data_IF_542667649116
#
_entry.id   IF_542667649116
#
_cell.length_a   1.000
_cell.length_b   1.000
_cell.length_c   1.000
_cell.angle_alpha   90.00
_cell.angle_beta   90.00
_cell.angle_gamma   90.00
#
_symmetry.space_group_name_H-M   'P 1'
#
loop_
_entity.id
_entity.type
_entity.pdbx_description
1 polymer ?
#
# COMPACT_ATOMS: atom_id res chain seq x y z
N UNK A 1 -17.08 2.48 -7.67
CA UNK A 1 -15.81 2.46 -6.98
C UNK A 1 -15.98 1.14 -6.05
N UNK A 2 -14.87 0.30 -6.71
CA UNK A 2 -14.70 -1.46 -5.97
C UNK A 2 -14.04 -0.70 -4.88
N UNK A 3 -13.74 -1.80 -3.73
CA UNK A 3 -13.24 -1.63 -2.31
C UNK A 3 -12.45 -3.13 -2.45
N UNK A 4 -11.47 -3.46 -2.17
CA UNK A 4 -10.26 -4.50 -1.82
C UNK A 4 -10.31 -4.55 -0.95
N UNK A 5 -10.81 -5.14 0.28
CA UNK A 5 -10.01 -5.56 1.43
C UNK A 5 -8.89 -6.48 2.03
N UNK A 6 -7.68 -6.45 2.13
CA UNK A 6 -6.75 -7.71 2.83
C UNK A 6 -6.40 -7.14 3.96
N UNK A 7 -6.96 -8.30 4.90
CA UNK A 7 -5.74 -8.65 6.13
C UNK A 7 -4.83 -9.55 6.12
N UNK A 8 -3.89 -9.32 6.69
CA UNK A 8 -2.59 -9.93 6.80
C UNK A 8 -2.61 -10.16 8.55
N UNK A 9 -2.03 -11.58 8.59
CA UNK A 9 -1.64 -11.91 9.94
C UNK A 9 -0.23 -12.25 9.81
N UNK A 10 0.57 -12.66 9.30
CA UNK A 10 1.47 -12.70 8.73
C UNK A 10 2.68 -12.01 7.73
N UNK A 11 4.00 -12.46 7.60
CA UNK A 11 4.81 -11.64 6.91
C UNK A 11 4.22 -11.95 5.71
N UNK A 12 4.37 -10.74 4.89
CA UNK A 12 3.74 -10.96 3.40
C UNK A 12 4.92 -10.00 2.29
N UNK A 13 4.82 -10.58 1.59
CA UNK A 13 5.36 -9.85 -0.16
C UNK A 13 4.22 -10.02 -0.97
N UNK A 14 3.98 -9.07 -1.46
CA UNK A 14 3.33 -8.68 -2.90
C UNK A 14 3.88 -7.54 -3.50
N UNK A 15 3.65 -8.02 -4.49
CA UNK A 15 4.28 -7.76 -6.16
C UNK A 15 3.37 -7.60 -7.33
N UNK A 16 3.99 -6.32 -7.89
CA UNK A 16 3.59 -5.67 -9.05
C UNK A 16 1.66 -5.97 -8.78
N UNK A 17 1.39 -4.88 -8.28
CA UNK A 17 -0.06 -5.24 -7.88
C UNK A 17 -0.66 -3.99 -8.96
N UNK A 18 -1.93 -3.97 -9.87
CA UNK A 18 -2.20 -2.96 -10.48
C UNK A 18 -3.61 -3.19 -10.27
N UNK A 19 -4.06 -2.09 -9.69
CA UNK A 19 -6.04 -1.78 -9.52
C UNK A 19 -6.24 -1.11 -11.13
N UNK A 20 -6.87 -1.38 -12.00
CA UNK A 20 -7.17 -0.64 -13.58
C UNK A 20 -8.30 0.02 -13.39
N UNK A 21 -9.46 0.30 -12.15
CA UNK A 21 -10.95 1.27 -11.91
C UNK A 21 -10.82 1.67 -10.74
N UNK A 22 -11.75 2.55 -10.16
CA UNK A 22 -11.54 3.88 -9.24
C UNK A 22 -11.15 2.52 -7.99
N UNK A 23 -10.57 2.30 -7.08
CA UNK A 23 -10.92 1.53 -5.75
C UNK A 23 -10.21 1.55 -4.98
N UNK A 24 -10.71 1.78 -3.73
CA UNK A 24 -10.77 1.95 -2.41
C UNK A 24 -9.62 0.49 -1.74
N UNK A 25 -8.44 0.65 -1.71
CA UNK A 25 -7.50 -0.58 -1.32
C UNK A 25 -7.49 -0.30 -0.13
N UNK A 26 -7.41 -1.33 0.57
CA UNK A 26 -7.41 -1.33 2.24
C UNK A 26 -6.52 -2.71 2.69
N UNK A 27 -5.55 -2.69 3.10
CA UNK A 27 -4.44 -3.38 3.42
C UNK A 27 -4.03 -3.45 5.33
N UNK A 28 -4.89 -4.42 5.96
CA UNK A 28 -4.24 -3.96 7.40
C UNK A 28 -3.62 -5.25 7.72
N UNK A 29 -2.57 -5.03 8.14
CA UNK A 29 -0.63 -6.00 8.02
C UNK A 29 -0.75 -6.22 9.48
N UNK A 30 -1.23 -6.99 10.62
CA UNK A 30 -0.69 -7.41 12.04
C UNK A 30 0.86 -7.54 12.32
N UNK A 31 1.92 -7.95 11.08
CA UNK A 31 3.41 -8.25 10.82
C UNK A 31 3.72 -7.66 9.66
N UNK A 32 5.07 -7.50 9.41
CA UNK A 32 5.47 -6.68 8.32
C UNK A 32 5.21 -6.84 6.83
N UNK A 33 5.12 -6.04 5.79
CA UNK A 33 4.21 -5.77 4.48
C UNK A 33 5.42 -5.44 4.03
N UNK A 34 5.76 -5.93 2.85
CA UNK A 34 6.79 -5.87 1.35
C UNK A 34 6.31 -5.66 0.55
N UNK A 35 5.32 -4.65 -0.46
CA UNK A 35 5.48 -4.30 -1.45
C UNK A 35 6.71 -4.14 -2.68
N UNK A 36 7.12 -5.18 -3.98
CA UNK A 36 8.45 -5.11 -3.84
C UNK A 36 7.66 -5.09 -5.74
N UNK A 37 8.18 -4.05 -6.69
CA UNK A 37 7.66 -3.45 -7.83
C UNK A 37 6.82 -2.55 -7.95
N UNK A 38 5.82 -2.22 -8.83
CA UNK A 38 4.57 -1.20 -8.82
C UNK A 38 4.09 -1.85 -7.86
N UNK A 39 3.08 -0.58 -7.05
CA UNK A 39 1.87 -0.68 -6.54
C UNK A 39 1.35 0.08 -7.51
N UNK A 40 0.39 0.04 -8.83
CA UNK A 40 -0.47 1.01 -9.56
C UNK A 40 -1.65 1.00 -9.28
N UNK A 41 -2.21 2.21 -9.07
CA UNK A 41 -3.47 2.72 -8.81
C UNK A 41 -4.02 4.03 -9.79
N UNK A 42 -5.32 3.66 -10.13
CA UNK A 42 -6.21 4.80 -11.24
C UNK A 42 -6.44 6.09 -10.32
N UNK A 43 -5.91 7.10 -11.39
CA UNK A 43 -6.96 8.13 -10.49
C UNK A 43 -8.14 8.41 -10.01
N UNK A 44 -8.50 8.96 -8.78
CA UNK A 44 -9.34 8.84 -8.07
C UNK A 44 -9.33 7.13 -6.72
N UNK A 45 -8.31 6.78 -7.04
CA UNK A 45 -8.23 5.30 -6.21
C UNK A 45 -7.80 6.00 -4.63
N UNK A 46 -8.09 5.53 -3.95
CA UNK A 46 -7.56 5.56 -2.14
C UNK A 46 -6.92 4.70 -2.01
N UNK A 47 -5.74 4.36 -1.22
CA UNK A 47 -4.70 3.59 -0.74
C UNK A 47 -4.80 4.01 0.50
N UNK A 48 -5.18 2.59 1.71
CA UNK A 48 -4.90 2.88 3.44
C UNK A 48 -4.47 1.55 3.53
N UNK A 49 -3.27 2.02 3.87
CA UNK A 49 -2.16 0.92 4.53
C UNK A 49 -1.69 1.29 6.29
N UNK A 50 -1.93 0.16 7.26
CA UNK A 50 -2.03 -0.09 7.96
C UNK A 50 -0.90 -1.35 8.55
N UNK A 51 0.25 -0.90 9.10
CA UNK A 51 1.05 -2.20 9.26
C UNK A 51 1.70 -1.89 10.93
N UNK A 52 1.62 -3.34 11.59
CA UNK A 52 1.73 -3.42 13.51
C UNK A 52 3.89 -3.71 13.08
N UNK A 53 4.10 -4.18 11.85
CA UNK A 53 5.25 -4.25 11.75
C UNK A 53 6.10 -3.88 10.69
N UNK A 54 6.71 -3.53 9.82
CA UNK A 54 8.22 -2.65 9.36
C UNK A 54 6.96 -3.07 7.77
N UNK A 55 6.65 -1.94 7.35
CA UNK A 55 6.52 -1.49 6.17
C UNK A 55 7.55 -1.39 5.03
N UNK A 56 7.91 -1.90 3.93
CA UNK A 56 8.77 -1.50 2.59
C UNK A 56 7.72 -1.81 1.42
N UNK A 57 7.87 -0.52 0.59
CA UNK A 57 7.30 -0.38 -0.61
C UNK A 57 7.80 0.62 -1.64
N UNK A 58 7.62 0.13 -2.66
CA UNK A 58 8.06 1.49 -3.65
C UNK A 58 6.38 1.58 -4.26
N UNK A 59 5.95 2.73 -3.87
CA UNK A 59 4.32 3.02 -4.37
C UNK A 59 4.80 4.28 -5.54
N UNK A 60 4.12 3.94 -6.55
CA UNK A 60 3.83 5.04 -7.58
C UNK A 60 2.71 5.70 -8.13
N UNK A 61 2.03 6.70 -7.49
CA UNK A 61 0.86 6.76 -7.62
C UNK A 61 0.83 8.51 -8.08
N UNK A 62 -0.18 8.32 -9.12
CA UNK A 62 -0.53 9.69 -9.61
C UNK A 62 -2.35 10.11 -9.03
N UNK A 63 -2.16 10.92 -8.43
CA UNK A 63 -3.71 11.52 -8.03
C UNK A 63 -4.50 10.47 -7.03
N UNK A 64 -3.91 9.90 -6.38
CA UNK A 64 -4.65 8.97 -5.07
C UNK A 64 -4.41 9.82 -4.02
N UNK A 65 -5.18 9.44 -3.01
CA UNK A 65 -5.09 9.66 -1.68
C UNK A 65 -4.55 8.16 -0.93
N UNK A 66 -4.04 8.89 -0.35
CA UNK A 66 -3.03 7.98 0.11
C UNK A 66 -2.70 8.19 2.13
N UNK A 67 -3.40 7.13 2.94
CA UNK A 67 -3.19 7.29 4.31
C UNK A 67 -2.19 5.92 4.43
N UNK A 68 -1.14 5.86 5.21
CA UNK A 68 0.00 5.19 5.27
C UNK A 68 -0.38 5.17 6.88
N UNK A 69 -0.24 3.97 7.36
CA UNK A 69 -0.17 4.03 8.87
C UNK A 69 1.41 3.06 9.05
N UNK A 70 2.21 3.12 10.17
CA UNK A 70 3.23 2.23 10.48
C UNK A 70 3.28 2.43 11.81
N UNK A 71 3.01 1.45 12.31
CA UNK A 71 3.14 0.97 14.06
C UNK A 71 4.46 0.80 14.62
N UNK A 72 5.09 0.91 13.58
CA UNK A 72 6.80 0.94 13.87
C UNK A 72 7.05 2.16 13.17
N UNK A 73 8.15 2.58 13.89
CA UNK A 73 9.05 4.47 13.49
C UNK A 73 9.83 4.44 12.21
N UNK A 74 9.45 2.99 11.63
CA UNK A 74 10.83 3.09 9.98
C UNK A 74 10.04 2.90 8.49
N UNK A 75 9.77 3.79 8.58
CA UNK A 75 9.25 3.94 6.79
C UNK A 75 10.51 4.34 6.05
N UNK A 76 10.91 3.03 5.31
CA UNK A 76 12.13 3.37 4.29
C UNK A 76 11.60 4.97 2.90
N UNK A 77 12.15 5.58 3.09
CA UNK A 77 12.23 6.92 2.32
C UNK A 77 11.82 6.21 0.51
N UNK A 78 12.29 5.32 0.40
CA UNK A 78 11.73 4.68 -0.97
C UNK A 78 10.10 4.62 -1.34
N UNK A 79 9.46 4.99 -0.05
CA UNK A 79 8.20 4.87 0.30
C UNK A 79 7.11 5.56 -0.88
N UNK A 80 7.90 7.10 -1.15
CA UNK A 80 7.11 7.64 -1.54
C UNK A 80 7.45 8.75 -2.78
N UNK A 81 7.43 8.07 -4.02
CA UNK A 81 7.58 9.24 -5.51
C UNK A 81 6.61 9.59 -6.02
N UNK A 82 6.69 11.08 -6.02
CA UNK A 82 5.63 11.82 -6.56
C UNK A 82 6.14 12.26 -7.94
N UNK A 83 5.46 11.62 -8.96
CA UNK A 83 6.06 11.81 -10.59
C UNK A 83 4.94 13.03 -10.97
#
# INVERSE_FOLDING_TARGET
MNTLKLIIASNVILSNISFNSDTTVIIEAGRSLNIVGTLNLVSGSTLNISSEGTLGSNIVSKGIIENINNGQSVIKESLLKFF
#
